data_IF_506463107912
#
_entry.id   IF_506463107912
#
_cell.length_a   1.000
_cell.length_b   1.000
_cell.length_c   1.000
_cell.angle_alpha   90.00
_cell.angle_beta   90.00
_cell.angle_gamma   90.00
#
_symmetry.space_group_name_H-M   'P 1'
#
loop_
_entity.id
_entity.type
_entity.pdbx_description
1 polymer ?
#
# COMPACT_ATOMS: atom_id res chain seq x y z
N UNK A 1 -29.49 24.61 -24.34
CA UNK A 1 -29.34 24.09 -23.28
C UNK A 1 -27.98 24.28 -22.66
N UNK A 2 -28.78 24.49 -21.23
CA UNK A 2 -27.53 25.22 -20.28
C UNK A 2 -26.37 23.98 -19.67
N UNK A 3 -25.30 24.61 -19.72
CA UNK A 3 -24.22 24.09 -19.12
C UNK A 3 -24.16 23.43 -18.15
N UNK A 4 -24.34 22.28 -17.52
CA UNK A 4 -24.35 22.02 -15.93
C UNK A 4 -22.75 22.15 -15.37
N UNK A 5 -22.72 23.12 -15.11
CA UNK A 5 -21.53 24.66 -14.22
C UNK A 5 -21.50 23.22 -13.27
N UNK A 6 -20.71 22.33 -13.27
CA UNK A 6 -20.21 21.28 -11.52
C UNK A 6 -19.64 22.27 -11.08
N UNK A 7 -20.18 22.50 -10.18
CA UNK A 7 -19.57 23.55 -8.85
C UNK A 7 -18.21 22.87 -7.98
N UNK A 8 -17.21 23.90 -8.23
CA UNK A 8 -16.17 23.03 -8.00
C UNK A 8 -15.93 22.65 -6.01
N UNK A 9 -16.83 23.23 -5.55
CA UNK A 9 -16.96 23.13 -4.07
C UNK A 9 -18.04 21.71 -3.71
N UNK A 10 -18.57 21.05 -4.63
CA UNK A 10 -19.29 19.95 -4.09
C UNK A 10 -18.31 18.51 -5.08
N UNK A 11 -17.02 18.53 -5.33
CA UNK A 11 -16.56 17.13 -6.10
C UNK A 11 -16.06 16.37 -4.68
N UNK A 12 -16.22 15.21 -4.51
CA UNK A 12 -15.48 14.09 -4.03
C UNK A 12 -14.09 14.49 -3.67
N UNK A 13 -13.49 14.60 -2.62
CA UNK A 13 -12.59 14.73 -2.59
C UNK A 13 -11.30 13.62 -2.44
N UNK A 14 -11.44 12.73 -2.35
CA UNK A 14 -10.87 11.59 -2.93
C UNK A 14 -10.97 10.95 -4.63
N UNK A 15 -11.90 11.55 -5.04
CA UNK A 15 -11.96 11.54 -6.56
C UNK A 15 -11.03 12.96 -7.00
N UNK A 16 -10.96 14.43 -6.66
CA UNK A 16 -10.14 15.20 -6.84
C UNK A 16 -8.50 14.76 -6.59
N UNK A 17 -8.22 14.14 -5.45
CA UNK A 17 -6.92 13.48 -4.97
C UNK A 17 -6.75 12.54 -6.44
N UNK A 18 -7.09 11.63 -7.05
CA UNK A 18 -7.04 10.97 -7.25
C UNK A 18 -6.70 11.51 -9.31
N UNK A 19 -7.69 12.45 -9.81
CA UNK A 19 -7.43 13.25 -10.46
C UNK A 19 -6.17 14.45 -10.77
N UNK A 20 -6.18 14.64 -9.63
CA UNK A 20 -4.35 15.57 -9.57
C UNK A 20 -3.24 14.55 -9.47
N UNK A 21 -3.33 13.25 -9.15
CA UNK A 21 -2.41 12.20 -8.94
C UNK A 21 -2.03 12.09 -10.69
N UNK A 22 -2.84 11.06 -11.26
CA UNK A 22 -3.09 11.33 -12.63
C UNK A 22 -2.63 12.09 -13.22
N UNK A 23 -3.01 13.60 -13.69
CA UNK A 23 -2.59 14.60 -14.04
C UNK A 23 -1.42 14.86 -13.97
N UNK A 24 -0.50 14.60 -12.76
CA UNK A 24 0.88 14.33 -12.27
C UNK A 24 1.82 13.31 -13.41
N UNK A 25 0.75 12.20 -13.25
CA UNK A 25 1.82 11.09 -14.14
C UNK A 25 1.94 11.58 -15.61
N UNK A 26 0.65 12.34 -15.93
CA UNK A 26 0.49 12.24 -17.71
C UNK A 26 1.07 13.39 -17.87
N UNK A 27 2.15 14.37 -17.20
CA UNK A 27 3.11 15.28 -17.45
C UNK A 27 2.11 16.57 -17.89
N UNK A 28 1.14 17.06 -17.68
CA UNK A 28 0.31 17.87 -17.93
C UNK A 28 0.53 18.84 -17.08
N UNK A 29 1.65 19.15 -16.69
CA UNK A 29 1.89 20.28 -16.04
C UNK A 29 1.72 20.80 -14.59
N UNK A 30 1.59 19.64 -14.13
CA UNK A 30 1.60 19.60 -12.26
C UNK A 30 1.71 18.36 -11.30
N UNK A 31 2.55 18.53 -11.11
CA UNK A 31 4.50 18.55 -9.88
C UNK A 31 2.94 18.00 -8.54
N UNK A 32 2.53 19.09 -8.10
CA UNK A 32 2.03 18.70 -6.86
C UNK A 32 1.24 17.61 -6.26
N UNK A 33 0.37 17.10 -7.71
CA UNK A 33 -0.60 15.59 -7.21
C UNK A 33 1.02 14.43 -7.10
N UNK A 34 2.26 14.53 -7.11
CA UNK A 34 3.01 13.98 -6.48
C UNK A 34 3.29 13.67 -4.46
N UNK A 35 3.21 15.08 -4.53
CA UNK A 35 3.12 15.10 -3.08
C UNK A 35 1.91 15.00 -2.25
N UNK A 36 1.03 14.51 -2.71
CA UNK A 36 -0.05 13.64 -2.32
C UNK A 36 0.09 12.12 -2.32
N UNK A 37 1.51 11.15 -2.03
CA UNK A 37 2.11 10.23 -2.41
C UNK A 37 2.02 10.14 -0.98
N UNK A 38 1.54 9.27 -0.56
CA UNK A 38 1.92 8.77 1.03
C UNK A 38 3.36 8.67 1.73
N UNK A 39 3.49 8.70 2.70
CA UNK A 39 4.42 8.58 3.30
C UNK A 39 6.09 9.37 2.91
N UNK A 40 5.63 9.95 1.37
CA UNK A 40 6.68 10.41 0.43
C UNK A 40 7.68 9.89 -0.06
N UNK A 41 6.63 8.58 -0.40
CA UNK A 41 7.23 8.00 -1.60
C UNK A 41 7.46 8.49 -2.66
N UNK A 42 9.23 8.30 -3.17
CA UNK A 42 9.20 8.44 -4.81
C UNK A 42 9.10 7.68 -5.92
N UNK A 43 7.98 7.83 -6.45
CA UNK A 43 8.07 6.82 -7.66
C UNK A 43 9.32 5.93 -8.32
N UNK A 44 9.35 4.98 -7.04
CA UNK A 44 10.35 3.95 -7.59
C UNK A 44 10.17 3.13 -8.50
N UNK A 45 10.97 3.17 -9.60
CA UNK A 45 11.07 2.35 -10.84
C UNK A 45 10.02 3.05 -11.92
N UNK A 46 10.03 3.19 -13.14
CA UNK A 46 9.66 3.45 -14.53
C UNK A 46 7.80 3.50 -14.45
N UNK A 47 7.15 4.18 -13.88
CA UNK A 47 5.99 4.32 -13.78
C UNK A 47 6.02 5.44 -14.86
N UNK A 48 4.76 3.87 -15.98
CA UNK A 48 4.77 4.66 -17.56
C UNK A 48 3.82 5.79 -17.37
N UNK A 49 4.54 7.03 -17.91
CA UNK A 49 3.68 8.24 -18.74
C UNK A 49 2.74 7.61 -19.20
N UNK A 50 1.40 7.75 -18.52
CA UNK A 50 0.76 7.45 -18.90
C UNK A 50 -0.27 8.43 -20.09
N UNK A 51 -0.27 7.83 -20.90
CA UNK A 51 -0.63 8.92 -22.12
C UNK A 51 -2.23 9.84 -21.75
N UNK A 52 -2.96 8.49 -21.94
CA UNK A 52 -4.30 9.08 -21.45
C UNK A 52 -4.63 7.98 -20.16
N UNK A 53 -6.05 8.57 -19.04
CA UNK A 53 -6.41 7.85 -18.64
C UNK A 53 -7.87 8.02 -18.09
N UNK A 54 -8.50 7.68 -17.59
CA UNK A 54 -10.22 7.32 -17.15
C UNK A 54 -10.21 6.46 -16.21
N UNK A 55 -11.08 7.38 -14.81
CA UNK A 55 -11.52 6.54 -13.97
C UNK A 55 -12.79 5.54 -14.26
N UNK A 56 -12.29 4.50 -14.36
CA UNK A 56 -13.82 3.44 -14.89
C UNK A 56 -14.48 3.01 -14.22
N UNK A 57 -14.21 3.41 -12.53
CA UNK A 57 -15.12 2.58 -11.45
C UNK A 57 -14.34 3.20 -9.82
N UNK A 58 -15.18 2.78 -9.20
CA UNK A 58 -15.52 3.07 -7.52
C UNK A 58 -15.79 2.05 -7.04
N UNK A 59 -15.03 1.41 -6.01
CA UNK A 59 -15.45 0.65 -4.89
C UNK A 59 -16.10 1.00 -3.70
N UNK A 60 -17.02 0.59 -2.79
CA UNK A 60 -17.52 0.67 -1.81
C UNK A 60 -16.19 1.64 -1.13
N UNK A 61 -16.86 2.83 -0.86
CA UNK A 61 -15.50 3.43 0.13
C UNK A 61 -15.31 2.52 1.43
N UNK A 62 -14.83 2.35 2.24
CA UNK A 62 -14.31 1.73 3.57
C UNK A 62 -13.64 2.23 4.52
N UNK A 63 -14.83 1.99 5.64
CA UNK A 63 -14.08 2.99 6.44
C UNK A 63 -13.67 1.79 7.89
N UNK A 64 -12.87 2.71 8.94
CA UNK A 64 -12.53 1.47 10.10
C UNK A 64 -11.87 2.64 10.68
N UNK A 65 -12.54 2.70 12.25
CA UNK A 65 -12.50 3.28 13.86
C UNK A 65 -12.00 2.39 14.44
N UNK A 66 -10.80 2.79 15.15
CA UNK A 66 -10.35 1.74 16.38
C UNK A 66 -9.31 2.76 17.39
N UNK A 67 -8.89 2.13 18.36
CA UNK A 67 -7.61 2.32 19.12
C UNK A 67 -6.38 2.44 18.51
N UNK A 68 -5.60 3.51 18.20
CA UNK A 68 -4.24 3.52 17.49
C UNK A 68 -3.24 3.17 18.29
N UNK A 69 -2.88 3.30 19.76
CA UNK A 69 -2.02 2.36 20.33
C UNK A 69 -1.87 1.30 20.15
N UNK A 70 -3.51 -0.01 20.31
CA UNK A 70 -4.27 -1.17 19.91
C UNK A 70 -3.31 -1.24 18.58
N UNK A 71 -3.90 -0.65 17.56
CA UNK A 71 -3.02 -1.39 16.23
C UNK A 71 -1.64 -0.82 15.71
N UNK A 72 -1.32 0.02 16.92
CA UNK A 72 0.45 -0.03 16.40
C UNK A 72 1.19 -0.79 17.26
N UNK A 73 0.70 -1.29 18.74
CA UNK A 73 1.62 -2.43 19.56
C UNK A 73 1.30 -3.95 18.44
N UNK A 74 0.14 -4.26 18.20
CA UNK A 74 -0.35 -5.51 17.24
C UNK A 74 0.73 -5.20 15.67
N UNK A 75 0.87 -4.24 15.28
CA UNK A 75 1.32 -4.07 14.12
C UNK A 75 3.21 -4.08 14.21
N UNK A 76 3.41 -3.38 15.55
CA UNK A 76 4.67 -3.80 15.95
C UNK A 76 5.30 -5.20 16.38
N UNK A 77 4.38 -5.86 16.94
CA UNK A 77 4.18 -7.66 17.43
C UNK A 77 4.57 -8.53 15.86
N UNK A 78 3.88 -7.70 15.20
CA UNK A 78 4.13 -8.38 13.67
C UNK A 78 5.14 -8.16 13.19
N UNK A 79 5.57 -7.17 13.20
CA UNK A 79 6.89 -6.28 12.80
C UNK A 79 8.30 -7.44 13.29
N UNK A 80 8.36 -7.59 14.45
CA UNK A 80 9.43 -7.81 15.49
C UNK A 80 9.50 -9.49 14.81
N UNK A 81 7.97 -10.42 15.07
CA UNK A 81 8.17 -11.74 14.81
C UNK A 81 8.32 -12.07 13.57
N UNK A 82 7.93 -10.96 12.38
CA UNK A 82 8.77 -11.09 11.36
C UNK A 82 10.34 -10.77 10.95
N UNK A 83 10.88 -10.00 11.37
CA UNK A 83 12.23 -9.78 11.67
C UNK A 83 12.94 -11.12 12.17
N UNK A 84 12.45 -11.48 13.23
CA UNK A 84 12.96 -12.98 13.86
C UNK A 84 12.68 -14.00 12.86
N UNK A 85 11.59 -14.39 12.40
CA UNK A 85 11.47 -15.48 11.20
C UNK A 85 12.78 -15.03 9.88
N UNK A 86 12.83 -14.29 9.55
CA UNK A 86 13.62 -13.76 8.16
C UNK A 86 15.07 -14.06 9.08
N UNK A 87 15.46 -13.21 10.26
CA UNK A 87 16.43 -13.72 10.98
C UNK A 87 16.93 -15.17 11.56
N UNK A 88 16.12 -15.51 11.64
CA UNK A 88 16.20 -17.19 11.69
C UNK A 88 16.16 -18.04 9.91
N UNK A 89 15.54 -17.75 8.96
CA UNK A 89 15.97 -18.22 7.71
C UNK A 89 17.27 -18.03 7.24
N UNK A 90 17.82 -16.42 7.56
CA UNK A 90 19.21 -16.24 7.23
C UNK A 90 20.54 -16.92 7.91
N UNK A 91 19.97 -16.81 9.33
CA UNK A 91 20.86 -17.36 10.57
C UNK A 91 21.65 -19.10 9.49
N UNK A 92 23.17 -19.37 9.89
CA UNK A 92 23.51 -20.56 9.46
C UNK A 92 23.95 -21.02 10.94
N UNK A 93 23.39 -22.33 11.18
CA UNK A 93 23.52 -22.68 12.45
C UNK A 93 24.99 -22.92 12.83
N UNK A 94 25.80 -23.23 11.76
CA UNK A 94 27.68 -23.66 11.95
C UNK A 94 27.82 -22.77 10.83
N UNK A 95 28.73 -21.99 11.44
CA UNK A 95 29.80 -21.26 10.43
C UNK A 95 30.81 -22.60 9.28
N UNK A 96 30.84 -22.14 8.16
CA UNK A 96 31.12 -23.16 6.94
C UNK A 96 32.77 -23.35 7.56
N UNK A 97 33.16 -24.64 7.23
CA UNK A 97 34.42 -24.60 7.18
C UNK A 97 35.17 -23.50 6.42
N UNK A 98 36.49 -23.09 6.71
CA UNK A 98 37.08 -21.70 6.75
C UNK A 98 37.51 -21.53 4.89
N UNK A 99 37.30 -22.81 3.99
CA UNK A 99 37.58 -22.54 2.90
C UNK A 99 35.81 -22.75 1.68
N UNK A 100 35.38 -22.36 2.67
CA UNK A 100 33.56 -23.29 1.35
C UNK A 100 32.60 -22.20 1.76
N UNK A 101 32.17 -21.52 0.89
CA UNK A 101 30.74 -20.41 0.95
C UNK A 101 29.48 -21.66 0.95
N UNK A 102 29.01 -21.88 2.28
CA UNK A 102 27.92 -22.55 1.93
C UNK A 102 26.67 -21.85 1.88
N UNK A 103 26.42 -21.40 0.32
CA UNK A 103 24.85 -20.76 0.11
C UNK A 103 23.94 -21.96 0.83
N UNK A 104 23.31 -21.62 1.65
CA UNK A 104 22.04 -22.50 2.40
C UNK A 104 21.08 -22.45 1.45
N UNK A 105 20.84 -23.40 0.76
CA UNK A 105 19.21 -23.48 0.02
C UNK A 105 18.33 -23.40 0.82
N UNK A 106 17.51 -22.53 1.35
CA UNK A 106 16.24 -22.25 1.90
C UNK A 106 15.13 -23.00 1.11
N UNK A 107 14.83 -23.48 1.40
CA UNK A 107 13.23 -24.87 1.08
C UNK A 107 12.46 -23.55 1.41
N UNK A 108 11.36 -24.01 0.15
CA UNK A 108 9.53 -23.20 0.38
C UNK A 108 9.40 -24.00 1.45
N UNK A 109 9.74 -25.15 2.42
CA UNK A 109 9.36 -25.78 3.40
C UNK A 109 9.39 -25.48 4.80
N UNK A 110 11.02 -24.71 4.30
CA UNK A 110 11.34 -23.98 5.67
C UNK A 110 11.05 -22.83 6.17
N UNK A 111 10.46 -21.97 4.50
CA UNK A 111 9.88 -21.05 4.67
C UNK A 111 8.77 -20.62 4.95
N UNK A 112 8.08 -21.65 4.49
CA UNK A 112 6.45 -21.91 5.39
C UNK A 112 6.38 -22.30 6.47
N UNK A 113 7.28 -23.24 7.37
CA UNK A 113 7.23 -23.57 8.87
C UNK A 113 7.64 -21.96 9.38
N UNK A 114 8.49 -20.93 8.93
CA UNK A 114 9.36 -20.40 10.01
C UNK A 114 8.41 -18.79 10.46
N UNK A 115 7.64 -19.29 8.84
CA UNK A 115 6.29 -17.69 9.11
C UNK A 115 4.88 -18.49 9.59
N UNK A 116 4.64 -19.29 10.16
CA UNK A 116 3.58 -19.54 10.77
C UNK A 116 3.00 -19.04 12.25
N UNK A 117 3.97 -18.40 13.10
CA UNK A 117 3.83 -17.23 13.79
C UNK A 117 3.63 -15.89 12.97
N UNK A 118 3.91 -15.53 12.00
CA UNK A 118 3.94 -14.38 11.28
C UNK A 118 2.69 -14.42 10.96
N UNK A 119 2.05 -15.77 10.38
CA UNK A 119 0.75 -15.64 10.08
C UNK A 119 -0.41 -15.63 10.87
N UNK A 120 -0.09 -15.76 11.98
CA UNK A 120 -0.99 -16.09 13.26
C UNK A 120 -0.74 -14.47 13.86
N UNK A 121 -0.28 -13.50 13.74
CA UNK A 121 -0.32 -12.18 14.35
C UNK A 121 -0.85 -11.44 13.17
N UNK A 122 -0.76 -12.25 11.85
CA UNK A 122 -1.55 -11.18 10.91
C UNK A 122 -2.82 -11.49 10.69
N UNK A 123 -3.56 -12.67 10.75
CA UNK A 123 -4.66 -12.90 11.31
C UNK A 123 -5.29 -11.98 12.69
N UNK A 124 -4.61 -12.18 13.36
CA UNK A 124 -5.47 -11.00 14.65
C UNK A 124 -5.26 -9.74 14.35
N UNK A 125 -4.53 -9.47 13.07
CA UNK A 125 -4.28 -7.84 12.98
C UNK A 125 -5.73 -7.56 11.73
N UNK A 126 -5.73 -8.60 10.41
CA UNK A 126 -6.70 -8.64 9.73
C UNK A 126 -8.32 -8.45 10.72
N UNK A 127 -8.12 -9.60 11.46
CA UNK A 127 -9.94 -9.74 12.30
C UNK A 127 -9.84 -8.50 12.63
N UNK A 128 -9.10 -7.50 13.44
CA UNK A 128 -9.13 -6.45 14.07
C UNK A 128 -8.97 -5.14 13.83
N UNK A 129 -8.56 -4.93 12.97
CA UNK A 129 -8.39 -3.62 12.21
C UNK A 129 -8.24 -4.13 10.40
N UNK A 130 -8.55 -4.84 9.46
CA UNK A 130 -8.51 -5.35 8.66
C UNK A 130 -8.10 -4.18 7.24
N UNK A 131 -8.56 -3.33 7.71
CA UNK A 131 -7.92 -1.64 6.31
C UNK A 131 -6.78 -1.49 7.08
N UNK A 132 -6.31 -1.11 8.10
CA UNK A 132 -5.13 -0.92 8.80
C UNK A 132 -4.20 -1.91 8.46
N UNK A 133 -4.45 -3.22 8.77
CA UNK A 133 -3.38 -4.10 8.54
C UNK A 133 -3.25 -4.30 6.78
N UNK A 134 -4.97 -4.08 5.57
CA UNK A 134 -4.14 -3.90 4.57
C UNK A 134 -3.12 -2.82 3.49
N UNK A 135 -3.31 -1.60 4.64
CA UNK A 135 -2.31 -0.66 4.10
C UNK A 135 -1.12 -0.93 4.69
N UNK A 136 -0.94 -1.89 5.59
CA UNK A 136 0.41 -2.17 6.16
C UNK A 136 1.21 -3.17 5.93
N UNK A 137 0.48 -3.90 4.95
CA UNK A 137 1.06 -4.82 3.74
C UNK A 137 1.56 -6.28 4.67
N UNK A 138 0.60 -6.74 5.58
CA UNK A 138 0.53 -7.97 6.84
C UNK A 138 0.15 -8.87 6.17
N UNK A 139 -0.83 -8.72 4.92
CA UNK A 139 -1.01 -10.01 4.22
C UNK A 139 0.18 -10.56 3.12
N UNK A 140 1.25 -9.57 2.21
CA UNK A 140 2.55 -9.66 1.95
C UNK A 140 3.65 -10.03 2.68
N UNK A 141 3.06 -10.86 3.65
CA UNK A 141 4.52 -11.66 4.11
C UNK A 141 5.65 -12.36 3.06
N UNK A 142 5.67 -12.36 2.16
CA UNK A 142 6.42 -13.44 1.20
C UNK A 142 7.43 -12.58 0.35
N UNK A 143 6.71 -10.91 0.32
CA UNK A 143 7.19 -9.88 -0.79
C UNK A 143 8.36 -9.53 -0.02
N UNK A 144 9.83 -9.57 -0.64
CA UNK A 144 11.07 -9.18 0.00
C UNK A 144 10.47 -7.58 0.55
N UNK A 145 11.28 -6.54 1.85
CA UNK A 145 11.16 -5.60 1.89
C UNK A 145 11.36 -4.46 0.97
N UNK A 146 10.29 -4.36 0.69
CA UNK A 146 9.87 -3.01 0.30
C UNK A 146 9.46 -2.06 0.83
N UNK A 147 9.73 -1.05 1.29
CA UNK A 147 9.84 -0.02 1.97
C UNK A 147 8.10 0.70 2.29
N UNK A 148 7.29 0.29 3.06
CA UNK A 148 6.35 0.27 3.27
C UNK A 148 5.49 1.99 3.55
N UNK A 149 5.06 2.59 2.35
CA UNK A 149 5.13 4.00 2.55
C UNK A 149 3.90 4.31 3.53
N UNK A 150 3.06 3.46 3.95
CA UNK A 150 2.51 3.26 4.97
C UNK A 150 2.99 3.34 6.39
N UNK A 151 3.68 2.70 6.70
CA UNK A 151 4.91 2.59 8.09
C UNK A 151 5.28 3.66 7.76
N UNK A 152 6.24 4.27 7.20
CA UNK A 152 6.91 5.86 7.10
C UNK A 152 5.94 6.72 7.52
N UNK A 153 5.12 6.58 6.72
CA UNK A 153 3.66 7.67 7.18
C UNK A 153 3.26 7.66 8.70
N UNK A 154 3.43 6.38 9.50
CA UNK A 154 2.43 6.04 10.67
C UNK A 154 3.66 6.46 11.58
N UNK A 155 5.17 6.71 10.94
CA UNK A 155 6.07 7.03 12.23
C UNK A 155 5.87 8.37 12.24
N UNK A 156 5.08 9.46 11.46
CA UNK A 156 5.07 10.67 11.90
C UNK A 156 3.38 10.98 12.60
N UNK A 157 2.92 10.02 12.58
CA UNK A 157 1.30 10.31 13.52
C UNK A 157 1.68 9.79 14.85
N UNK A 158 0.96 10.77 15.88
CA UNK A 158 0.72 10.82 17.21
C UNK A 158 0.58 9.67 17.72
N UNK A 159 1.47 9.44 18.65
CA UNK A 159 1.31 7.63 19.29
C UNK A 159 -0.29 7.13 20.11
N UNK A 160 -1.32 8.35 20.10
CA UNK A 160 -2.17 7.86 21.10
C UNK A 160 -3.18 8.36 20.74
N UNK A 161 -4.83 7.93 20.65
CA UNK A 161 -5.91 8.35 20.68
C UNK A 161 -6.67 7.72 20.05
N UNK A 162 -8.37 7.46 19.42
CA UNK A 162 -8.99 6.77 18.34
C UNK A 162 -8.29 7.25 17.24
N UNK A 163 -8.54 5.99 16.29
CA UNK A 163 -8.18 6.33 14.90
C UNK A 163 -9.34 6.50 13.65
N UNK A 164 -9.75 7.34 13.07
CA UNK A 164 -10.77 7.13 12.03
C UNK A 164 -9.79 7.02 10.57
N UNK A 165 -10.10 5.65 9.96
CA UNK A 165 -9.02 5.34 7.96
C UNK A 165 -10.29 5.07 7.36
N UNK A 166 -10.54 6.54 5.98
CA UNK A 166 -10.81 5.78 5.02
C UNK A 166 -10.25 5.78 3.78
N UNK A 167 -10.85 4.40 3.54
CA UNK A 167 -10.12 4.24 2.09
C UNK A 167 -10.69 3.96 1.03
N UNK A 168 -10.45 4.64 -0.02
CA UNK A 168 -11.53 4.45 -1.21
C UNK A 168 -10.46 3.91 -2.35
N UNK A 169 -10.84 3.28 -3.16
CA UNK A 169 -10.65 2.57 -4.45
C UNK A 169 -11.02 2.72 -5.83
N UNK A 170 -10.37 3.69 -6.61
CA UNK A 170 -10.53 3.97 -7.72
C UNK A 170 -9.91 2.74 -8.74
N UNK A 171 -10.77 2.18 -10.21
CA UNK A 171 -10.20 1.74 -11.05
C UNK A 171 -9.90 2.55 -12.03
N UNK A 172 -8.81 2.43 -12.74
CA UNK A 172 -8.22 3.36 -13.62
C UNK A 172 -7.62 2.67 -14.76
N UNK A 173 -8.28 2.89 -16.20
CA UNK A 173 -8.00 2.58 -17.38
C UNK A 173 -6.55 3.65 -17.71
N UNK A 174 -5.77 2.95 -18.01
CA UNK A 174 -4.56 3.67 -18.99
C UNK A 174 -3.99 3.25 -20.19
N UNK A 175 -3.65 3.99 -21.00
CA UNK A 175 -3.23 3.59 -22.05
C UNK A 175 -1.80 3.77 -21.84
N UNK A 176 -0.90 2.96 -21.49
CA UNK A 176 0.51 2.28 -21.35
C UNK A 176 1.41 1.34 -22.44
N UNK A 177 3.10 2.76 -22.75
CA UNK A 177 3.92 1.96 -23.81
C UNK A 177 4.41 2.94 -24.62
N UNK A 178 5.10 2.48 -25.22
CA UNK A 178 5.92 3.47 -26.22
C UNK A 178 4.88 3.50 -27.71
N UNK A 179 5.28 4.42 -28.70
CA UNK A 179 4.30 4.85 -29.76
C UNK A 179 3.53 3.76 -30.44
N UNK A 180 3.92 2.27 -30.78
CA UNK A 180 3.74 1.72 -31.31
C UNK A 180 3.21 0.45 -31.03
N UNK A 181 3.09 0.16 -29.16
CA UNK A 181 2.93 -0.61 -28.53
C UNK A 181 1.78 -0.30 -27.74
N UNK A 182 0.94 0.56 -27.70
CA UNK A 182 0.09 1.07 -26.46
C UNK A 182 -0.82 0.29 -25.80
N UNK A 183 -0.76 -0.48 -24.97
CA UNK A 183 -1.49 -1.35 -24.06
C UNK A 183 -2.64 -0.87 -23.34
N UNK A 184 -4.07 -1.29 -23.08
CA UNK A 184 -4.65 -0.59 -22.39
C UNK A 184 -4.73 -1.58 -21.45
N UNK A 185 -4.45 -1.10 -19.98
CA UNK A 185 -4.25 -1.21 -18.43
C UNK A 185 -5.40 -1.19 -18.11
N UNK A 186 -5.81 -1.80 -17.17
CA UNK A 186 -7.13 -1.80 -15.80
C UNK A 186 -6.51 -1.57 -14.69
N UNK A 187 -5.93 -1.03 -13.86
CA UNK A 187 -5.03 -1.11 -12.33
C UNK A 187 -5.97 -0.62 -11.04
N UNK A 188 -5.96 -0.63 -9.93
CA UNK A 188 -6.77 0.02 -9.00
C UNK A 188 -5.73 1.41 -8.62
N UNK A 189 -6.41 2.00 -8.10
CA UNK A 189 -5.46 3.06 -7.08
C UNK A 189 -6.30 3.39 -5.95
N UNK A 190 -5.44 3.90 -5.04
CA UNK A 190 -6.24 3.79 -3.63
C UNK A 190 -6.19 5.19 -3.21
N UNK A 191 -6.96 5.75 -2.51
CA UNK A 191 -6.84 7.14 -1.57
C UNK A 191 -7.11 6.86 -0.19
N UNK A 192 -6.58 7.31 0.91
CA UNK A 192 -6.89 6.99 2.06
C UNK A 192 -6.65 8.66 2.92
N UNK A 193 -7.67 8.57 3.98
CA UNK A 193 -7.49 9.55 4.84
C UNK A 193 -7.46 8.98 6.15
N UNK A 194 -5.94 9.36 6.96
CA UNK A 194 -6.11 8.70 8.39
C UNK A 194 -6.37 9.48 9.34
N UNK A 195 -7.03 10.00 10.14
CA UNK A 195 -7.58 10.89 11.14
C UNK A 195 -7.16 10.42 12.46
N UNK A 196 -6.21 10.67 13.82
CA UNK A 196 -5.98 9.80 14.74
C UNK A 196 -5.73 11.30 16.01
N UNK A 197 -6.53 11.13 16.83
CA UNK A 197 -6.93 12.71 18.10
C UNK A 197 -7.22 13.77 17.16
N UNK A 198 -6.30 14.75 16.95
CA UNK A 198 -6.38 16.53 16.51
C UNK A 198 -5.21 16.21 14.74
N UNK A 199 -4.45 14.93 14.44
CA UNK A 199 -4.51 14.81 13.29
C UNK A 199 -5.43 14.45 12.11
N UNK A 200 -5.15 15.14 10.97
CA UNK A 200 -5.92 14.97 10.14
C UNK A 200 -4.95 15.33 9.22
N UNK A 201 -4.41 13.29 8.28
CA UNK A 201 -3.85 13.60 7.20
C UNK A 201 -3.86 14.06 5.95
N UNK A 202 -5.30 14.88 5.90
CA UNK A 202 -5.72 14.68 4.10
C UNK A 202 -5.98 13.49 3.55
N UNK A 203 -6.20 14.04 2.23
CA UNK A 203 -6.40 12.89 1.43
C UNK A 203 -4.77 12.23 0.78
N UNK A 204 -4.27 11.34 0.84
CA UNK A 204 -3.33 10.59 0.08
C UNK A 204 -3.05 9.54 -0.11
N UNK A 205 -2.61 9.08 -1.92
CA UNK A 205 -2.44 8.45 -2.54
C UNK A 205 -1.40 7.73 -1.92
N UNK A 206 -1.78 6.42 -2.05
CA UNK A 206 -1.44 4.91 -1.75
C UNK A 206 -0.26 4.47 -2.78
N UNK A 207 0.65 4.50 -3.22
CA UNK A 207 1.53 4.31 -4.30
C UNK A 207 1.00 2.31 -4.77
N UNK A 208 0.65 2.27 -5.75
CA UNK A 208 0.53 0.69 -5.85
C UNK A 208 2.12 0.28 -5.85
N UNK A 209 1.99 -0.71 -5.43
CA UNK A 209 3.07 -1.77 -5.31
C UNK A 209 2.60 -2.94 -6.47
N UNK A 210 3.72 -2.20 -7.73
CA UNK A 210 3.10 -3.81 -8.67
C UNK A 210 3.07 -4.72 -8.33
N UNK A 211 2.19 -5.30 -7.67
CA UNK A 211 2.39 -7.01 -7.66
C UNK A 211 1.81 -7.47 -9.21
N UNK A 212 2.90 -7.92 -10.21
CA UNK A 212 2.66 -8.66 -11.06
C UNK A 212 2.01 -9.80 -10.61
N UNK A 213 1.06 -9.99 -10.97
CA UNK A 213 -0.40 -11.24 -11.16
C UNK A 213 0.08 -12.27 -9.56
N UNK A 214 -0.67 -11.72 -8.55
CA UNK A 214 -1.48 -12.55 -7.97
C UNK A 214 -2.18 -12.40 -7.33
N UNK A 215 -3.61 -13.15 -7.14
CA UNK A 215 -5.33 -13.10 -6.50
C UNK A 215 -5.34 -12.15 -5.51
N UNK A 216 -5.46 -10.73 -5.37
CA UNK A 216 -5.86 -9.81 -4.14
C UNK A 216 -7.19 -9.70 -3.98
N UNK A 217 -7.89 -10.65 -5.24
CA UNK A 217 -9.13 -10.73 -5.73
C UNK A 217 -10.17 -11.18 -4.65
N UNK A 218 -10.13 -11.68 -3.93
CA UNK A 218 -10.79 -12.64 -2.93
C UNK A 218 -10.90 -12.06 -1.35
N UNK A 219 -9.95 -11.07 -0.76
CA UNK A 219 -10.21 -10.73 0.53
C UNK A 219 -11.18 -9.60 1.04
N UNK A 220 -12.17 -9.58 0.10
CA UNK A 220 -13.31 -8.75 0.62
C UNK A 220 -15.00 -9.23 0.07
N UNK A 221 -15.30 -10.40 0.34
CA UNK A 221 -16.50 -11.31 0.34
C UNK A 221 -16.64 -11.32 1.90
#
# INVERSE_FOLDING_TARGET
MKAVEVDLATRDPARVVTERFLQALSRKSNEEGLAMLLGGATLVSRLYRIDDWKIVGREKKKIETGDFPSARSQLAAFDRERRRAHGELIADPEPPPKDEVAARHVTTADAAWTFELVRARSKVLMESNPVFAFLAGVDQIEEGYLVDPFRRFLAKVPPAGKYALELDQFWIESMEGHHQEKLKRVWPLWVLRLRVGRLDSGMKVLPTTETTGSSSAEICR
#
